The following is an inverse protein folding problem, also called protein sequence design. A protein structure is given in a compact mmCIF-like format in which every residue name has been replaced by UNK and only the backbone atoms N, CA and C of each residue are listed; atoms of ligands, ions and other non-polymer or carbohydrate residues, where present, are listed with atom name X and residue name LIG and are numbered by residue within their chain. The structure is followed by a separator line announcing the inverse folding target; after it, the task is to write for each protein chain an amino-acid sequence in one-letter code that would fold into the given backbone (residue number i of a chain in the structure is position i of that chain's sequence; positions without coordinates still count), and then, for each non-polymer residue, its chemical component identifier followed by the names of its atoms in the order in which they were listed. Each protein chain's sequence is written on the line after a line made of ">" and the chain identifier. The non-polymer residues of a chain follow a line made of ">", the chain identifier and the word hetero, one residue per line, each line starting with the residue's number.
data_IF_624290262289
#
_entry.id   IF_624290262289
#
_cell.length_a   1.000
_cell.length_b   1.000
_cell.length_c   1.000
_cell.angle_alpha   90.00
_cell.angle_beta   90.00
_cell.angle_gamma   90.00
#
_symmetry.space_group_name_H-M   'P 1'
#
loop_
_entity.id
_entity.type
_entity.pdbx_description
1 polymer ?
#
# COMPACT_ATOMS: atom_id res chain seq x y z
N UNK A 1 -22.75 52.77 -59.98
CA UNK A 1 -21.81 52.61 -58.21
C UNK A 1 -22.36 52.24 -57.21
N UNK A 2 -23.89 51.49 -57.22
CA UNK A 2 -25.04 51.48 -56.71
C UNK A 2 -24.36 49.97 -55.94
N UNK A 3 -24.43 48.84 -56.98
CA UNK A 3 -24.21 47.42 -56.60
C UNK A 3 -22.87 47.66 -55.65
N UNK A 4 -22.05 48.01 -55.69
CA UNK A 4 -20.66 47.64 -54.62
C UNK A 4 -21.26 48.08 -53.27
N UNK A 5 -22.31 49.28 -53.32
CA UNK A 5 -22.33 49.66 -51.94
C UNK A 5 -22.92 48.49 -51.19
N UNK A 6 -23.99 47.49 -51.79
CA UNK A 6 -24.98 46.82 -51.66
C UNK A 6 -24.14 45.37 -50.93
N UNK A 7 -22.98 45.30 -51.60
CA UNK A 7 -22.00 44.21 -51.23
C UNK A 7 -21.11 44.45 -50.23
N UNK A 8 -20.97 45.75 -49.83
CA UNK A 8 -20.08 46.10 -48.58
C UNK A 8 -20.69 45.68 -47.41
N UNK A 9 -22.44 46.52 -47.46
CA UNK A 9 -22.74 46.38 -46.44
C UNK A 9 -23.18 44.99 -45.95
N UNK A 10 -23.52 44.21 -46.89
CA UNK A 10 -23.67 42.62 -47.05
C UNK A 10 -22.76 41.84 -46.55
N UNK A 11 -21.31 42.04 -46.15
CA UNK A 11 -20.23 41.87 -45.93
C UNK A 11 -19.51 42.22 -44.71
N UNK A 12 -20.02 43.65 -44.27
CA UNK A 12 -20.56 43.99 -42.87
C UNK A 12 -21.60 43.59 -41.96
N UNK A 13 -22.53 43.27 -42.53
CA UNK A 13 -23.52 42.30 -41.43
C UNK A 13 -23.29 40.74 -41.26
N UNK A 14 -22.52 40.50 -42.18
CA UNK A 14 -22.03 38.93 -41.75
C UNK A 14 -20.94 38.92 -40.67
N UNK A 15 -19.87 40.04 -40.56
CA UNK A 15 -19.08 40.47 -39.90
C UNK A 15 -19.13 40.00 -38.17
N UNK A 16 -20.48 41.26 -38.53
CA UNK A 16 -21.01 41.43 -37.28
C UNK A 16 -21.91 40.51 -36.25
N UNK A 17 -22.29 39.44 -37.71
CA UNK A 17 -22.92 38.03 -37.06
C UNK A 17 -22.34 36.86 -36.74
N UNK A 18 -21.23 37.28 -36.98
CA UNK A 18 -19.94 36.12 -36.71
C UNK A 18 -19.69 36.41 -35.24
N UNK A 19 -19.13 37.73 -35.04
CA UNK A 19 -18.52 38.59 -33.74
C UNK A 19 -19.78 38.20 -32.41
N UNK A 20 -20.65 38.66 -32.82
CA UNK A 20 -22.02 37.98 -31.93
C UNK A 20 -22.18 36.62 -31.62
N UNK A 21 -22.14 35.59 -32.19
CA UNK A 21 -21.91 34.00 -32.68
C UNK A 21 -20.86 33.74 -31.69
N UNK A 22 -19.71 34.64 -31.80
CA UNK A 22 -18.09 34.09 -31.33
C UNK A 22 -18.54 34.53 -29.85
N UNK A 23 -18.87 35.43 -29.18
CA UNK A 23 -19.30 36.03 -28.27
C UNK A 23 -20.41 35.58 -27.02
N UNK A 24 -21.41 34.71 -27.64
CA UNK A 24 -22.29 33.94 -27.20
C UNK A 24 -21.73 32.67 -26.64
N UNK A 25 -20.98 32.16 -27.60
CA UNK A 25 -20.30 30.95 -27.59
C UNK A 25 -19.47 30.92 -26.64
N UNK A 26 -18.67 31.66 -26.09
CA UNK A 26 -17.59 32.34 -25.44
C UNK A 26 -17.97 32.05 -23.80
N UNK A 27 -19.35 33.05 -23.47
CA UNK A 27 -20.02 33.49 -22.43
C UNK A 27 -20.81 31.92 -21.71
N UNK A 28 -21.58 31.21 -23.13
CA UNK A 28 -21.89 30.22 -22.74
C UNK A 28 -20.84 28.70 -22.21
N UNK A 29 -19.45 28.92 -22.77
CA UNK A 29 -18.49 28.04 -22.14
C UNK A 29 -17.74 28.42 -20.64
N UNK A 30 -17.68 29.92 -20.32
CA UNK A 30 -17.17 30.28 -19.29
C UNK A 30 -18.29 30.03 -18.13
N UNK A 31 -19.53 30.45 -18.26
CA UNK A 31 -20.82 29.73 -17.32
C UNK A 31 -20.56 28.32 -16.91
N UNK A 32 -20.31 27.45 -17.81
CA UNK A 32 -20.09 25.87 -17.75
C UNK A 32 -19.04 25.41 -17.12
N UNK A 33 -17.92 26.23 -16.97
CA UNK A 33 -17.12 26.09 -16.39
C UNK A 33 -17.06 26.64 -14.91
N UNK A 34 -18.10 27.70 -14.48
CA UNK A 34 -18.02 27.96 -13.21
C UNK A 34 -18.72 27.37 -12.81
N UNK A 35 -19.92 26.34 -13.09
CA UNK A 35 -20.99 25.64 -12.51
C UNK A 35 -20.00 24.39 -12.14
N UNK A 36 -19.03 23.70 -13.37
CA UNK A 36 -18.25 22.54 -12.65
C UNK A 36 -16.75 23.31 -12.20
N UNK A 37 -16.55 24.26 -11.69
CA UNK A 37 -15.71 24.69 -10.46
C UNK A 37 -16.54 25.02 -9.20
N UNK A 38 -17.60 25.12 -9.07
CA UNK A 38 -18.53 25.16 -8.20
C UNK A 38 -19.13 23.70 -7.26
N UNK A 39 -19.09 23.05 -8.16
CA UNK A 39 -19.80 21.34 -8.18
C UNK A 39 -18.27 21.06 -7.26
N UNK A 40 -16.85 21.38 -8.08
CA UNK A 40 -15.89 20.75 -7.69
C UNK A 40 -15.34 21.08 -5.72
N UNK A 41 -15.69 22.55 -5.63
CA UNK A 41 -15.74 22.86 -4.37
C UNK A 41 -16.47 22.33 -3.67
N UNK A 42 -17.72 21.51 -3.95
CA UNK A 42 -19.11 21.80 -2.94
C UNK A 42 -18.28 20.09 -2.59
N UNK A 43 -17.81 18.97 -3.55
CA UNK A 43 -17.19 17.56 -3.35
C UNK A 43 -16.17 18.00 -2.54
N UNK A 44 -15.23 18.77 -2.67
CA UNK A 44 -13.88 19.34 -2.04
C UNK A 44 -14.27 18.90 -0.39
N UNK A 45 -15.47 20.02 -0.23
CA UNK A 45 -15.63 20.04 1.34
C UNK A 45 -16.47 19.29 1.96
N UNK A 46 -17.30 18.12 1.00
CA UNK A 46 -17.35 16.89 1.24
C UNK A 46 -17.17 15.83 1.88
N UNK A 47 -15.52 15.60 0.98
CA UNK A 47 -13.98 14.61 1.17
C UNK A 47 -13.63 15.08 2.22
N UNK A 48 -13.02 16.59 2.94
CA UNK A 48 -13.03 17.39 4.21
C UNK A 48 -13.62 16.93 5.28
N UNK A 49 -15.00 16.86 4.95
CA UNK A 49 -16.24 16.90 6.28
C UNK A 49 -15.68 15.13 6.61
N UNK A 50 -16.08 13.92 5.92
CA UNK A 50 -15.52 12.70 5.70
C UNK A 50 -14.26 12.52 6.34
N UNK A 51 -13.21 12.80 6.12
CA UNK A 51 -11.68 12.81 6.63
C UNK A 51 -12.01 13.19 7.97
N UNK A 52 -12.57 14.20 8.51
CA UNK A 52 -12.41 14.33 9.95
C UNK A 52 -13.23 13.44 10.31
N UNK A 53 -14.52 12.96 10.10
CA UNK A 53 -15.01 11.84 10.39
C UNK A 53 -14.33 10.67 10.83
N UNK A 54 -13.61 10.16 9.80
CA UNK A 54 -12.61 9.37 10.00
C UNK A 54 -11.75 9.58 10.59
N UNK A 55 -10.58 10.33 10.72
CA UNK A 55 -9.98 10.72 12.28
C UNK A 55 -10.27 10.52 14.02
N UNK A 56 -11.74 10.98 13.87
CA UNK A 56 -12.49 11.13 15.42
C UNK A 56 -12.71 9.18 15.36
N UNK A 57 -12.96 8.60 14.42
CA UNK A 57 -13.42 6.74 14.83
C UNK A 57 -11.74 6.45 14.89
N UNK A 58 -10.98 6.66 14.04
CA UNK A 58 -9.40 5.97 14.30
C UNK A 58 -9.14 6.38 15.96
N UNK A 59 -9.51 7.47 16.79
CA UNK A 59 -9.50 7.92 18.04
C UNK A 59 -10.00 6.81 18.49
N UNK A 60 -11.26 7.12 18.41
CA UNK A 60 -12.33 5.78 19.05
C UNK A 60 -11.68 4.48 19.30
N UNK A 61 -11.19 3.77 18.01
CA UNK A 61 -10.80 2.28 17.84
C UNK A 61 -9.29 2.82 18.27
N UNK A 62 -8.77 3.67 19.01
CA UNK A 62 -7.65 3.30 19.68
C UNK A 62 -8.39 3.38 20.90
N UNK A 63 -8.59 3.96 21.51
CA UNK A 63 -9.19 3.88 22.68
C UNK A 63 -9.91 2.88 23.00
N UNK A 64 -10.42 2.01 22.36
CA UNK A 64 -11.05 0.16 22.76
C UNK A 64 -10.22 -0.36 22.78
N UNK A 65 -9.20 -0.27 21.85
CA UNK A 65 -7.91 -1.07 21.88
C UNK A 65 -6.94 -1.21 23.33
N UNK A 66 -6.98 0.09 23.71
CA UNK A 66 -6.40 0.23 24.55
C UNK A 66 -7.26 -0.46 26.09
N UNK A 67 -8.42 0.00 26.47
CA UNK A 67 -9.29 -0.57 27.26
C UNK A 67 -9.48 -2.39 26.59
N UNK A 68 -9.29 -2.93 25.81
CA UNK A 68 -9.25 -3.91 25.76
C UNK A 68 -7.99 -4.99 25.87
N UNK A 69 -6.99 -4.12 25.65
CA UNK A 69 -5.51 -4.42 26.12
C UNK A 69 -5.30 -4.60 27.88
N UNK A 70 -6.07 -3.61 28.39
CA UNK A 70 -6.13 -3.39 29.56
C UNK A 70 -6.86 -4.52 30.53
N UNK A 71 -7.46 -4.77 29.89
CA UNK A 71 -9.26 -5.80 30.62
C UNK A 71 -8.36 -7.65 30.91
N UNK A 72 -7.34 -7.82 29.16
CA UNK A 72 -6.99 -8.81 28.87
C UNK A 72 -5.40 -9.09 29.81
N UNK A 73 -4.92 -7.91 30.41
CA UNK A 73 -4.01 -8.23 31.36
C UNK A 73 -4.44 -8.38 32.64
N UNK A 74 -5.38 -7.87 33.29
CA UNK A 74 -6.05 -7.68 34.52
C UNK A 74 -6.65 -9.47 34.80
N UNK A 75 -7.15 -10.01 33.86
CA UNK A 75 -7.27 -11.48 34.09
C UNK A 75 -6.26 -12.53 33.75
N UNK A 76 -4.91 -11.49 33.26
CA UNK A 76 -3.77 -12.64 33.24
C UNK A 76 -2.69 -12.58 34.42
N UNK A 77 -3.44 -11.65 35.28
CA UNK A 77 -2.87 -11.87 36.79
C UNK A 77 -3.89 -12.03 37.82
N UNK A 78 -5.15 -12.07 37.71
CA UNK A 78 -6.13 -12.80 38.63
C UNK A 78 -6.08 -14.27 38.76
N UNK A 79 -4.99 -14.78 37.85
CA UNK A 79 -5.01 -16.46 37.70
C UNK A 79 -3.70 -16.84 38.72
N UNK A 80 -3.20 -15.73 39.01
CA UNK A 80 -2.11 -16.37 39.87
C UNK A 80 -1.97 -16.09 41.39
N UNK A 81 -2.59 -16.33 42.51
CA UNK A 81 -2.56 -16.39 43.77
C UNK A 81 -3.78 -17.19 44.29
N UNK A 82 -3.80 -18.33 44.26
CA UNK A 82 -4.78 -19.30 45.88
C UNK A 82 -3.92 -20.43 45.66
N UNK A 83 -3.19 -20.76 46.63
CA UNK A 83 -3.18 -22.43 47.05
C UNK A 83 -2.00 -22.16 48.20
N UNK A 84 -2.46 -21.45 49.34
CA UNK A 84 -1.35 -22.19 50.77
C UNK A 84 -2.29 -21.32 51.87
N UNK A 85 -3.11 -22.02 52.66
CA UNK A 85 -3.28 -22.13 53.79
C UNK A 85 -3.24 -22.88 54.38
N UNK A 86 -2.45 -23.29 55.71
CA UNK A 86 -3.16 -23.85 57.20
C UNK A 86 -2.78 -24.81 57.41
N UNK A 87 -1.83 -24.95 58.45
CA UNK A 87 -1.55 -25.43 59.75
C UNK A 87 -0.77 -24.95 60.65
N UNK A 88 -1.16 -25.51 61.77
CA UNK A 88 -0.40 -24.31 63.16
C UNK A 88 0.06 -25.06 64.10
N UNK A 89 0.63 -25.26 65.02
CA UNK A 89 1.45 -25.51 66.48
C UNK A 89 2.27 -26.73 66.78
N UNK A 90 3.13 -26.65 67.16
CA UNK A 90 3.13 -26.95 68.92
C UNK A 90 4.14 -27.10 69.48
N UNK A 91 4.59 -26.00 70.51
CA UNK A 91 5.53 -26.28 71.91
C UNK A 91 7.14 -26.66 71.50
N UNK A 92 8.09 -25.76 72.20
CA UNK A 92 8.78 -26.53 72.72
C UNK A 92 10.23 -25.89 73.15
N UNK A 93 10.88 -24.84 73.61
CA UNK A 93 11.71 -24.50 74.69
C UNK A 93 13.48 -25.22 74.62
N UNK A 94 14.31 -24.59 74.18
CA UNK A 94 15.45 -24.04 75.11
C UNK A 94 17.08 -24.83 75.42
N UNK A 95 17.89 -24.25 74.87
CA UNK A 95 19.10 -23.67 75.89
C UNK A 95 20.60 -24.46 75.48
N UNK A 96 21.52 -23.58 75.39
CA UNK A 96 22.88 -23.26 75.51
C UNK A 96 23.51 -24.23 74.42
N UNK A 97 24.72 -23.90 74.22
CA UNK A 97 25.98 -22.66 74.28
C UNK A 97 26.92 -22.68 73.16
N UNK A 98 27.69 -20.75 73.43
CA UNK A 98 28.69 -20.76 72.58
C UNK A 98 29.88 -21.35 73.63
N UNK A 99 31.22 -21.37 72.56
CA UNK A 99 32.16 -20.30 72.71
C UNK A 99 33.41 -20.73 71.24
N UNK A 100 33.82 -19.53 70.82
CA UNK A 100 34.91 -18.40 70.89
C UNK A 100 35.72 -19.19 69.80
N UNK A 101 35.67 -18.46 68.41
CA UNK A 101 37.15 -17.77 68.19
C UNK A 101 37.85 -18.56 67.60
N UNK A 102 38.40 -18.12 66.10
CA UNK A 102 39.80 -17.68 65.75
C UNK A 102 39.76 -16.46 64.23
N UNK A 103 40.27 -15.32 64.45
CA UNK A 103 40.16 -14.44 63.46
C UNK A 103 41.36 -15.02 62.22
N UNK A 104 41.86 -14.41 61.03
CA UNK A 104 42.57 -13.74 60.13
C UNK A 104 42.13 -13.80 58.84
N UNK A 105 41.42 -12.56 58.60
CA UNK A 105 41.98 -11.44 57.52
C UNK A 105 43.12 -11.51 56.42
N UNK A 106 42.48 -11.44 55.42
CA UNK A 106 42.97 -10.67 54.31
C UNK A 106 42.08 -9.77 53.77
N UNK A 107 42.06 -8.78 53.13
CA UNK A 107 41.35 -7.87 52.15
C UNK A 107 41.85 -8.05 50.71
N UNK A 108 40.99 -7.54 49.76
CA UNK A 108 41.10 -7.08 48.90
C UNK A 108 39.75 -6.84 47.57
N UNK A 109 39.62 -5.75 47.74
CA UNK A 109 38.37 -4.96 47.21
C UNK A 109 37.93 -5.72 45.64
N UNK A 110 37.01 -5.22 45.02
CA UNK A 110 36.64 -4.52 44.13
C UNK A 110 36.38 -5.22 42.55
N UNK A 111 35.23 -5.54 41.83
CA UNK A 111 34.22 -5.94 40.95
C UNK A 111 34.58 -5.63 39.32
N UNK A 112 34.95 -6.23 38.40
CA UNK A 112 34.52 -6.83 37.19
C UNK A 112 33.18 -6.74 36.79
N UNK A 113 32.45 -6.48 36.01
CA UNK A 113 30.62 -6.64 35.76
C UNK A 113 31.11 -7.41 33.85
N UNK A 114 30.93 -8.66 33.93
CA UNK A 114 31.50 -8.95 32.79
C UNK A 114 29.79 -8.58 31.90
N UNK A 115 29.39 -7.78 31.03
CA UNK A 115 28.55 -7.50 30.92
C UNK A 115 28.57 -8.23 29.13
N UNK A 116 27.66 -9.76 29.03
CA UNK A 116 26.86 -10.29 27.69
C UNK A 116 26.22 -11.53 28.04
N UNK A 117 25.41 -11.76 27.59
CA UNK A 117 25.09 -11.47 25.63
C UNK A 117 23.99 -11.24 25.60
N UNK A 118 24.33 -10.13 24.04
CA UNK A 118 23.61 -9.31 23.41
C UNK A 118 23.38 -10.30 22.20
N UNK A 119 24.25 -10.79 22.23
CA UNK A 119 24.44 -12.05 20.72
C UNK A 119 23.25 -13.22 21.13
N UNK A 120 22.71 -13.40 21.62
CA UNK A 120 21.86 -14.54 21.55
C UNK A 120 20.36 -14.10 21.35
N UNK A 121 19.97 -12.36 21.78
CA UNK A 121 19.06 -11.56 21.50
C UNK A 121 18.84 -11.62 19.97
N UNK A 122 19.39 -11.32 19.14
CA UNK A 122 19.75 -10.46 18.13
C UNK A 122 19.72 -11.73 16.81
N UNK A 123 20.33 -12.73 17.09
CA UNK A 123 20.55 -13.94 16.14
C UNK A 123 18.93 -14.61 16.20
N UNK A 124 18.50 -14.94 17.45
CA UNK A 124 16.98 -15.41 17.41
C UNK A 124 16.35 -14.56 16.80
N UNK A 125 16.12 -13.18 16.96
CA UNK A 125 15.52 -12.22 16.09
C UNK A 125 15.46 -12.35 14.86
N UNK A 126 16.72 -12.63 14.36
CA UNK A 126 17.29 -12.82 12.59
C UNK A 126 16.79 -14.19 12.36
N UNK A 127 16.71 -15.09 13.10
CA UNK A 127 16.21 -16.26 12.32
C UNK A 127 14.55 -16.89 12.64
N UNK A 128 13.72 -15.68 13.43
CA UNK A 128 12.39 -15.42 13.49
C UNK A 128 12.10 -15.03 12.07
N UNK A 129 13.34 -13.56 12.00
CA UNK A 129 12.59 -13.13 10.42
C UNK A 129 12.73 -13.20 9.24
N UNK A 130 13.65 -14.73 9.05
CA UNK A 130 13.91 -15.18 7.76
C UNK A 130 12.89 -15.99 8.08
N UNK A 131 12.48 -17.06 8.93
CA UNK A 131 11.76 -18.12 8.92
C UNK A 131 10.06 -17.26 8.93
N UNK A 132 9.82 -16.04 9.23
CA UNK A 132 8.51 -15.47 8.52
C UNK A 132 8.59 -15.37 7.12
N UNK A 133 9.58 -14.53 6.17
CA UNK A 133 9.95 -14.53 4.75
C UNK A 133 10.01 -15.44 4.07
N UNK A 134 10.12 -16.70 4.52
CA UNK A 134 10.11 -18.34 3.93
C UNK A 134 8.94 -18.45 4.05
N UNK A 135 8.24 -18.59 5.02
CA UNK A 135 6.91 -19.20 5.04
C UNK A 135 5.95 -18.57 4.30
N UNK A 136 5.92 -16.60 4.04
CA UNK A 136 5.09 -15.97 3.55
C UNK A 136 5.70 -16.36 1.80
N UNK A 137 7.11 -16.52 1.52
CA UNK A 137 7.15 -17.34 -0.34
C UNK A 137 6.36 -18.34 -0.42
N UNK A 138 6.42 -19.37 0.75
CA UNK A 138 6.17 -20.54 0.81
C UNK A 138 4.30 -19.91 0.10
N UNK A 139 3.73 -19.55 1.14
CA UNK A 139 2.50 -19.21 0.88
C UNK A 139 2.23 -18.31 -0.26
N UNK A 140 2.83 -17.66 -0.74
CA UNK A 140 2.58 -17.02 -2.59
C UNK A 140 2.66 -17.80 -3.28
N UNK A 141 4.18 -18.71 -3.37
CA UNK A 141 3.98 -19.71 -4.37
C UNK A 141 3.09 -20.27 -4.43
N UNK A 142 2.47 -21.19 -3.59
CA UNK A 142 1.19 -22.01 -3.37
C UNK A 142 -0.18 -21.58 -3.68
N UNK A 143 -0.15 -20.42 -3.64
CA UNK A 143 -1.21 -19.41 -3.52
C UNK A 143 -1.93 -19.13 -5.42
N UNK A 144 -0.57 -19.26 -5.51
CA UNK A 144 -0.21 -18.61 -7.24
C UNK A 144 -1.55 -19.38 -8.49
N UNK A 145 -1.60 -18.69 -9.27
CA UNK A 145 -3.03 -18.85 -9.77
C UNK A 145 -2.66 -18.03 -11.04
N UNK A 146 -2.74 -18.21 -12.17
CA UNK A 146 -2.89 -16.90 -12.98
C UNK A 146 -4.36 -16.13 -13.15
N UNK A 147 -3.92 -15.00 -12.34
CA UNK A 147 -5.29 -14.28 -11.82
C UNK A 147 -5.52 -13.29 -13.14
N UNK A 148 -5.10 -13.23 -14.35
CA UNK A 148 -5.14 -12.45 -15.60
C UNK A 148 -5.47 -13.96 -17.39
N UNK A 149 -6.36 -15.06 -16.22
CA UNK A 149 -6.58 -15.62 -16.97
C UNK A 149 -7.72 -15.45 -18.53
N UNK A 150 -7.67 -15.78 -19.47
CA UNK A 150 -8.41 -15.46 -20.62
C UNK A 150 -9.98 -15.42 -20.23
N UNK A 151 -10.19 -15.93 -19.57
CA UNK A 151 -11.84 -15.82 -18.56
C UNK A 151 -11.87 -14.76 -18.22
N UNK A 152 -10.82 -14.49 -17.21
CA UNK A 152 -10.99 -13.09 -16.27
C UNK A 152 -11.00 -12.06 -17.26
N UNK A 153 -10.79 -11.83 -18.07
CA UNK A 153 -10.03 -10.95 -18.98
C UNK A 153 -10.92 -10.43 -19.84
N UNK A 154 -11.93 -11.23 -20.55
CA UNK A 154 -12.92 -11.32 -20.99
C UNK A 154 -14.54 -10.98 -20.41
N UNK A 155 -14.78 -11.55 -19.52
CA UNK A 155 -15.53 -11.08 -18.37
C UNK A 155 -14.94 -9.25 -17.85
N UNK A 156 -13.83 -8.85 -18.01
CA UNK A 156 -13.92 -7.62 -17.07
C UNK A 156 -13.77 -7.00 -18.20
N UNK A 157 -13.93 -7.00 -19.25
CA UNK A 157 -14.17 -6.54 -20.77
C UNK A 157 -15.43 -6.37 -21.13
N UNK A 158 -16.46 -6.91 -20.21
CA UNK A 158 -17.53 -7.34 -20.58
C UNK A 158 -18.27 -6.50 -19.58
N UNK A 159 -17.78 -5.54 -18.31
CA UNK A 159 -18.50 -5.49 -17.26
C UNK A 159 -18.86 -6.23 -16.02
N UNK A 160 -18.49 -7.63 -16.65
CA UNK A 160 -19.47 -8.75 -15.77
C UNK A 160 -18.64 -9.15 -14.36
N UNK A 161 -17.24 -8.40 -14.35
CA UNK A 161 -16.77 -8.82 -13.37
C UNK A 161 -15.81 -7.32 -12.63
N UNK A 162 -15.49 -7.57 -11.04
CA UNK A 162 -15.17 -6.31 -10.83
C UNK A 162 -13.35 -6.58 -10.62
N UNK A 163 -12.89 -5.29 -10.47
CA UNK A 163 -11.15 -5.61 -10.18
C UNK A 163 -11.05 -6.52 -9.43
N UNK A 164 -10.14 -7.20 -9.47
CA UNK A 164 -9.64 -8.25 -8.10
C UNK A 164 -9.13 -7.78 -7.08
N UNK A 165 -9.52 -7.33 -5.99
CA UNK A 165 -8.66 -7.29 -4.86
C UNK A 165 -7.73 -7.88 -4.57
N UNK A 166 -6.96 -7.74 -3.13
CA UNK A 166 -5.81 -9.20 -2.80
C UNK A 166 -6.70 -9.66 -2.59
N UNK A 167 -6.16 -11.41 -2.72
CA UNK A 167 -6.42 -12.45 -2.78
C UNK A 167 -6.64 -12.59 -0.68
N UNK A 168 -6.95 -13.63 0.29
CA UNK A 168 -6.98 -13.81 1.28
C UNK A 168 -5.85 -13.93 2.07
N UNK A 169 -4.55 -15.11 1.14
CA UNK A 169 -3.42 -15.62 1.21
C UNK A 169 -2.75 -13.97 1.14
N UNK A 170 -2.69 -13.30 0.16
CA UNK A 170 -2.15 -11.98 0.02
C UNK A 170 -2.09 -11.20 0.80
N UNK A 171 -3.42 -10.48 1.60
CA UNK A 171 -4.07 -9.94 2.73
C UNK A 171 -3.19 -10.63 4.16
N UNK A 172 -3.37 -11.96 4.12
CA UNK A 172 -2.71 -12.72 5.33
C UNK A 172 -1.02 -12.40 5.48
N UNK A 173 -0.74 -12.28 4.38
CA UNK A 173 0.77 -12.16 4.47
C UNK A 173 0.88 -10.55 4.33
N UNK A 174 0.52 -9.42 3.56
CA UNK A 174 0.26 -7.94 4.06
C UNK A 174 -0.05 -7.33 5.26
N UNK A 175 -0.91 -8.01 6.43
CA UNK A 175 -0.67 -8.41 7.35
C UNK A 175 0.33 -8.52 8.30
N UNK A 176 0.34 -9.55 7.82
CA UNK A 176 2.47 -9.77 8.66
C UNK A 176 3.41 -8.82 8.84
N UNK A 177 3.92 -8.30 7.86
CA UNK A 177 4.94 -7.22 7.53
C UNK A 177 4.33 -6.10 7.38
N UNK A 178 2.98 -5.39 7.46
CA UNK A 178 3.13 -4.57 7.65
C UNK A 178 2.98 -3.28 9.11
N UNK A 179 2.81 -4.26 10.23
CA UNK A 179 3.05 -3.77 11.73
C UNK A 179 4.81 -3.05 11.54
N UNK A 180 5.84 -3.79 11.17
CA UNK A 180 7.17 -3.53 11.65
C UNK A 180 7.89 -3.28 10.00
N UNK A 181 8.12 -1.68 10.23
CA UNK A 181 8.96 -0.86 9.20
C UNK A 181 10.13 -1.66 8.52
N UNK A 182 10.95 -2.31 9.25
CA UNK A 182 12.34 -2.87 9.42
C UNK A 182 11.51 -4.03 8.36
N UNK A 183 11.30 -4.72 8.83
CA UNK A 183 10.56 -6.10 8.84
C UNK A 183 9.96 -6.08 7.29
N UNK A 184 9.20 -5.10 7.07
CA UNK A 184 8.42 -4.66 5.90
C UNK A 184 9.68 -4.46 4.13
N UNK A 185 10.68 -3.52 5.18
CA UNK A 185 11.85 -3.24 4.04
C UNK A 185 12.48 -4.49 3.63
N UNK A 186 12.57 -5.43 4.72
CA UNK A 186 13.60 -6.60 4.54
C UNK A 186 12.82 -7.47 3.52
N UNK A 187 11.55 -7.64 3.62
CA UNK A 187 10.93 -8.21 2.59
C UNK A 187 10.78 -7.53 1.34
N UNK A 188 10.19 -6.58 1.38
CA UNK A 188 10.08 -6.07 -0.02
C UNK A 188 11.99 -6.23 -0.27
N UNK A 189 12.87 -6.33 -0.04
CA UNK A 189 13.90 -5.87 -0.65
C UNK A 189 13.80 -7.65 -1.35
N UNK A 190 13.70 -8.74 -0.33
CA UNK A 190 13.76 -10.04 -0.94
C UNK A 190 12.19 -10.55 -1.77
N UNK A 191 11.40 -9.73 -1.79
CA UNK A 191 10.77 -9.64 -2.72
C UNK A 191 10.92 -8.88 -4.45
N UNK A 192 11.79 -7.98 -4.15
CA UNK A 192 12.42 -7.31 -5.52
C UNK A 192 13.23 -8.72 -6.53
N UNK A 193 14.31 -9.54 -5.32
CA UNK A 193 15.14 -10.38 -5.38
C UNK A 193 14.65 -11.79 -6.39
N UNK A 194 13.47 -12.38 -5.48
CA UNK A 194 12.33 -13.31 -6.28
C UNK A 194 12.42 -12.95 -7.70
N UNK A 195 11.52 -11.41 -7.51
CA UNK A 195 10.80 -10.99 -8.88
C UNK A 195 11.94 -11.21 -10.09
N UNK A 196 13.22 -10.48 -9.72
CA UNK A 196 14.57 -11.16 -10.68
C UNK A 196 14.91 -12.46 -11.22
N UNK A 197 14.91 -13.52 -9.80
CA UNK A 197 14.82 -14.81 -9.99
C UNK A 197 14.19 -15.45 -10.99
N UNK A 198 13.27 -14.72 -10.36
CA UNK A 198 11.23 -15.95 -11.50
C UNK A 198 11.21 -15.68 -12.78
N UNK A 199 11.82 -14.41 -13.30
CA UNK A 199 11.60 -13.80 -14.76
C UNK A 199 10.34 -15.05 -15.62
N UNK A 200 10.17 -16.28 -15.38
CA UNK A 200 9.70 -17.55 -16.22
C UNK A 200 8.40 -17.93 -15.65
N UNK A 201 7.80 -17.80 -14.31
CA UNK A 201 7.56 -17.89 -13.45
C UNK A 201 6.17 -17.05 -13.51
N UNK A 202 4.89 -16.60 -14.51
CA UNK A 202 3.89 -15.73 -14.48
C UNK A 202 3.57 -15.61 -13.47
N UNK A 203 2.93 -16.77 -12.99
CA UNK A 203 1.73 -16.40 -11.89
C UNK A 203 2.24 -16.16 -10.14
N UNK A 204 3.38 -16.89 -10.32
CA UNK A 204 4.39 -16.13 -8.83
C UNK A 204 4.89 -15.02 -8.89
N UNK A 205 5.12 -14.21 -10.40
CA UNK A 205 5.37 -13.09 -10.86
C UNK A 205 4.45 -12.10 -10.37
N UNK A 206 3.22 -12.27 -10.79
CA UNK A 206 2.04 -11.59 -10.29
C UNK A 206 1.47 -11.13 -9.21
N UNK A 207 1.30 -12.93 -8.07
CA UNK A 207 1.31 -12.37 -7.02
C UNK A 207 2.03 -11.47 -6.25
N UNK A 208 3.67 -11.48 -6.59
CA UNK A 208 4.63 -11.07 -6.22
C UNK A 208 4.81 -9.35 -6.10
N UNK A 209 4.11 -9.25 -7.61
CA UNK A 209 3.67 -7.33 -7.49
C UNK A 209 2.76 -7.33 -7.23
N UNK A 210 1.89 -8.10 -6.83
CA UNK A 210 0.18 -7.80 -6.25
C UNK A 210 0.92 -7.45 -4.74
N UNK A 211 1.81 -7.97 -4.03
CA UNK A 211 2.26 -8.09 -2.45
C UNK A 211 2.90 -7.10 -2.69
N UNK A 212 3.70 -6.79 -3.53
CA UNK A 212 5.11 -5.49 -3.41
C UNK A 212 4.20 -4.07 -3.47
N UNK A 213 3.25 -4.40 -4.73
CA UNK A 213 2.68 -2.70 -4.47
C UNK A 213 1.83 -2.73 -3.23
N UNK A 214 0.97 -3.87 -2.83
CA UNK A 214 0.32 -3.18 -1.18
C UNK A 214 0.59 -3.10 -0.15
N UNK A 215 2.01 -3.61 0.04
CA UNK A 215 2.59 -3.19 1.31
C UNK A 215 3.29 -1.70 1.01
N UNK A 216 3.84 -1.59 -0.48
CA UNK A 216 3.99 0.02 -0.77
C UNK A 216 2.64 1.00 -0.70
N UNK A 217 1.70 0.19 -1.07
CA UNK A 217 0.54 0.90 -0.73
C UNK A 217 0.21 1.29 1.02
N UNK A 218 0.30 0.72 1.37
CA UNK A 218 0.10 0.88 3.01
C UNK A 218 1.07 1.42 3.60
N UNK A 219 2.30 1.78 3.00
CA UNK A 219 3.06 2.98 3.52
C UNK A 219 3.13 3.89 2.78
N UNK A 220 2.28 4.21 2.19
CA UNK A 220 2.08 5.81 1.17
C UNK A 220 3.60 5.56 -0.02
N UNK A 221 4.42 4.77 -0.40
CA UNK A 221 5.86 4.69 -1.31
C UNK A 221 5.60 4.38 -2.37
N UNK A 222 4.86 5.52 -3.07
CA UNK A 222 4.14 5.33 -4.58
C UNK A 222 5.52 4.81 -5.53
N UNK A 223 6.58 5.76 -4.80
CA UNK A 223 8.00 5.80 -5.87
C UNK A 223 8.50 4.54 -6.02
N UNK A 224 8.07 3.16 -5.16
CA UNK A 224 9.02 1.91 -5.14
C UNK A 224 8.05 1.77 -5.90
N UNK A 225 6.81 1.62 -6.12
CA UNK A 225 6.09 0.79 -7.04
C UNK A 225 6.03 1.67 -8.29
N UNK A 226 6.71 2.57 -8.80
CA UNK A 226 6.88 3.19 -10.21
C UNK A 226 8.72 2.98 -10.98
N UNK A 227 9.70 2.34 -9.49
CA UNK A 227 10.61 2.02 -9.74
C UNK A 227 10.77 0.96 -10.24
N UNK A 228 9.42 -0.41 -9.76
CA UNK A 228 9.58 -2.01 -9.69
C UNK A 228 9.02 -1.98 -11.26
N UNK A 229 7.47 -0.68 -11.36
CA UNK A 229 7.32 -0.75 -13.38
C UNK A 229 8.17 -0.28 -14.07
N UNK A 230 9.11 0.68 -14.01
CA UNK A 230 10.31 1.33 -14.82
C UNK A 230 10.98 -0.33 -15.22
N UNK A 231 11.43 -0.33 -13.96
CA UNK A 231 12.70 -1.58 -14.24
C UNK A 231 11.69 -3.31 -15.07
N UNK A 232 10.38 -3.74 -14.85
CA UNK A 232 9.60 -4.77 -15.10
C UNK A 232 9.47 -3.87 -16.81
N UNK A 233 9.40 -2.80 -17.14
CA UNK A 233 9.36 -2.73 -18.69
C UNK A 233 10.62 -2.20 -19.25
N UNK A 234 11.46 -2.12 -18.69
CA UNK A 234 13.02 -1.92 -19.04
C UNK A 234 13.84 -3.24 -19.82
N UNK A 235 13.47 -4.03 -18.95
CA UNK A 235 14.29 -5.41 -18.46
C UNK A 235 13.83 -6.50 -18.94
N UNK A 236 12.86 -6.51 -20.06
CA UNK A 236 12.32 -7.10 -20.82
C UNK A 236 11.84 -8.25 -20.77
N UNK A 237 10.63 -7.94 -19.22
CA UNK A 237 9.86 -8.93 -18.59
C UNK A 237 8.99 -9.78 -19.29
N UNK A 238 8.74 -10.65 -19.48
CA UNK A 238 7.53 -11.47 -20.44
C UNK A 238 6.22 -10.81 -20.26
N UNK A 239 5.75 -10.78 -20.72
CA UNK A 239 4.00 -9.89 -20.96
C UNK A 239 4.48 -8.50 -20.02
N UNK A 240 5.16 -8.09 -19.68
CA UNK A 240 5.15 -6.66 -18.73
C UNK A 240 3.71 -6.11 -18.77
N UNK A 241 3.47 -5.54 -20.01
CA UNK A 241 2.06 -5.11 -19.59
C UNK A 241 1.28 -5.74 -18.62
N UNK A 242 1.08 -6.68 -18.80
CA UNK A 242 -0.06 -7.54 -17.84
C UNK A 242 0.60 -7.83 -16.47
N UNK A 243 1.91 -7.56 -15.87
CA UNK A 243 2.17 -7.38 -14.61
C UNK A 243 1.89 -6.14 -14.40
N UNK A 244 2.15 -4.65 -15.28
CA UNK A 244 1.31 -3.14 -14.82
C UNK A 244 0.44 -3.46 -14.73
N UNK A 245 -0.63 -3.97 -15.10
CA UNK A 245 -2.15 -4.51 -15.46
C UNK A 245 -2.18 -5.18 -13.48
N UNK A 246 -1.78 -6.05 -13.52
CA UNK A 246 -1.58 -6.58 -12.16
C UNK A 246 -1.33 -5.55 -10.98
N UNK A 247 -0.38 -4.65 -11.31
CA UNK A 247 -0.21 -3.88 -10.27
C UNK A 247 -1.18 -2.86 -10.24
N UNK A 248 -1.78 -1.94 -11.23
CA UNK A 248 -3.09 -1.36 -11.40
C UNK A 248 -4.08 -1.75 -10.42
N UNK A 249 -4.41 -3.25 -10.94
CA UNK A 249 -5.59 -4.29 -10.04
C UNK A 249 -5.13 -4.02 -8.30
N UNK A 250 -4.29 -3.78 -7.67
CA UNK A 250 -3.51 -3.49 -6.17
C UNK A 250 -3.89 -2.02 -5.94
N UNK A 251 -3.18 -1.51 -6.86
CA UNK A 251 -3.19 0.44 -6.18
C UNK A 251 -3.94 0.63 -7.37
N UNK A 252 -5.32 1.15 -7.94
CA UNK A 252 -5.75 1.56 -8.65
C UNK A 252 -5.50 3.07 -9.34
N UNK A 253 -5.04 4.19 -8.61
CA UNK A 253 -4.14 5.60 -8.96
C UNK A 253 -2.62 5.46 -8.21
N UNK A 254 -2.11 4.18 -8.49
CA UNK A 254 -0.42 4.32 -7.92
C UNK A 254 0.12 5.40 -9.70
N UNK A 255 -0.01 4.84 -10.81
CA UNK A 255 0.25 5.45 -11.78
C UNK A 255 -0.88 6.53 -12.42
N UNK A 256 -0.68 8.05 -11.85
CA UNK A 256 -1.82 8.81 -11.96
C UNK A 256 -0.64 9.68 -13.24
N UNK A 257 -1.00 10.18 -14.41
CA UNK A 257 -0.79 10.74 -15.53
C UNK A 257 0.05 12.15 -14.83
N UNK A 258 0.20 12.87 -14.37
CA UNK A 258 0.95 14.37 -13.65
C UNK A 258 2.40 13.85 -13.95
N UNK A 259 3.01 12.98 -13.11
CA UNK A 259 3.97 12.65 -13.03
C UNK A 259 4.98 12.33 -14.41
N UNK A 260 5.77 12.64 -15.03
CA UNK A 260 7.05 12.87 -16.06
C UNK A 260 7.51 10.91 -15.74
N UNK A 261 7.35 10.39 -14.46
CA UNK A 261 7.88 8.82 -15.09
C UNK A 261 6.67 8.10 -15.04
N UNK A 262 5.50 8.37 -14.61
CA UNK A 262 4.21 7.69 -14.71
C UNK A 262 3.92 8.24 -16.34
N UNK A 263 4.13 9.29 -16.89
CA UNK A 263 3.72 9.32 -18.37
C UNK A 263 4.76 8.48 -19.10
N UNK A 264 5.99 8.16 -19.08
CA UNK A 264 6.87 7.37 -19.30
C UNK A 264 6.40 5.92 -19.21
N UNK A 265 6.29 4.93 -18.01
CA UNK A 265 5.12 3.78 -17.82
C UNK A 265 4.36 3.94 -19.06
N UNK A 266 3.38 4.63 -19.17
CA UNK A 266 1.93 4.70 -19.35
C UNK A 266 2.62 4.52 -21.19
N UNK A 267 3.91 5.36 -21.77
CA UNK A 267 3.99 4.96 -22.90
C UNK A 267 4.33 4.02 -23.41
N UNK A 268 5.23 3.70 -22.79
CA UNK A 268 5.69 2.23 -22.51
C UNK A 268 5.23 1.09 -23.09
N UNK A 269 4.11 1.07 -21.67
CA UNK A 269 3.23 0.16 -21.59
C UNK A 269 2.35 -0.18 -22.82
N UNK A 270 1.79 0.93 -23.22
CA UNK A 270 0.90 1.35 -24.37
C UNK A 270 1.79 0.65 -25.34
N UNK A 271 2.84 0.82 -25.72
CA UNK A 271 3.28 0.42 -26.64
C UNK A 271 3.69 -0.96 -27.20
N UNK A 272 4.11 -2.01 -25.73
CA UNK A 272 4.18 -3.38 -25.18
C UNK A 272 2.91 -3.69 -25.28
N UNK A 273 1.60 -3.19 -25.35
CA UNK A 273 0.53 -4.08 -24.83
C UNK A 273 -0.14 -4.26 -26.29
N UNK A 274 -0.75 -5.57 -26.53
CA UNK A 274 -1.61 -5.47 -27.25
C UNK A 274 -2.96 -6.39 -27.10
N UNK A 275 -4.24 -6.56 -27.73
CA UNK A 275 -5.04 -7.41 -27.35
C UNK A 275 -6.13 -7.08 -26.50
N UNK A 276 -6.87 -7.52 -25.41
CA UNK A 276 -7.14 -7.50 -24.77
C UNK A 276 -6.84 -6.68 -23.16
N UNK A 277 -5.65 -6.75 -23.19
CA UNK A 277 -4.77 -6.52 -22.11
C UNK A 277 -4.60 -5.06 -22.67
N UNK A 278 -4.45 -4.50 -23.72
CA UNK A 278 -4.40 -3.24 -24.16
C UNK A 278 -5.48 -2.18 -23.77
N UNK A 279 -6.80 -3.27 -24.25
CA UNK A 279 -8.00 -2.22 -24.12
C UNK A 279 -8.42 -2.32 -22.58
N UNK A 280 -7.94 -3.40 -21.57
CA UNK A 280 -8.44 -3.71 -20.37
C UNK A 280 -7.46 -2.01 -19.75
N UNK A 281 -6.24 -1.76 -20.32
CA UNK A 281 -5.12 -0.73 -19.77
C UNK A 281 -5.82 0.37 -20.15
N UNK A 282 -6.28 0.07 -21.03
CA UNK A 282 -7.01 1.85 -21.57
C UNK A 282 -7.65 2.06 -20.70
N UNK A 283 -9.28 1.47 -20.41
CA UNK A 283 -9.73 1.31 -19.66
C UNK A 283 -9.37 1.67 -18.10
N UNK A 284 -8.41 1.37 -17.61
CA UNK A 284 -8.36 1.35 -15.80
C UNK A 284 -7.36 2.45 -15.84
N UNK A 285 -6.07 2.83 -16.74
CA UNK A 285 -5.48 4.09 -16.64
C UNK A 285 -6.54 5.38 -17.58
N UNK A 286 -7.30 5.01 -18.12
CA UNK A 286 -8.14 6.27 -18.60
C UNK A 286 -7.29 6.95 -19.82
N UNK A 287 -6.91 6.44 -20.94
CA UNK A 287 -6.01 6.43 -21.89
C UNK A 287 -6.82 7.21 -23.03
N UNK A 288 -8.45 6.78 -23.03
CA UNK A 288 -8.86 6.78 -24.17
C UNK A 288 -9.64 8.40 -23.85
N UNK A 289 -9.53 8.73 -22.69
CA UNK A 289 -9.57 10.45 -22.21
C UNK A 289 -8.60 11.71 -22.59
N UNK A 290 -7.37 10.82 -22.98
CA UNK A 290 -6.22 11.62 -23.17
C UNK A 290 -6.02 11.67 -24.47
N UNK A 291 -6.79 10.83 -25.40
CA UNK A 291 -6.49 10.63 -26.97
C UNK A 291 -7.19 11.84 -27.98
N UNK A 292 -7.75 12.80 -27.02
CA UNK A 292 -7.92 14.05 -27.67
C UNK A 292 -7.18 15.46 -27.65
N UNK A 293 -6.02 15.01 -26.92
CA UNK A 293 -4.71 16.42 -26.86
C UNK A 293 -3.39 15.73 -27.48
N UNK A 294 -3.64 14.86 -28.53
CA UNK A 294 -2.54 15.14 -29.37
C UNK A 294 -2.93 14.74 -30.45
N UNK A 295 -3.31 15.85 -31.18
CA UNK A 295 -3.21 16.41 -32.69
C UNK A 295 -1.89 16.97 -32.82
N UNK A 296 -0.91 16.65 -33.10
CA UNK A 296 0.35 17.47 -33.61
C UNK A 296 -0.11 18.52 -34.91
#
# INVERSE_FOLDING_TARGET
>A
MEKANISQRELQAIKSLMLLSNTHKNVSVENQLLALKAENTSKHLEIQELKCKMRSLEKIICLMKKKLKNELNKETKSSFTQTDNKQKADKGNQTQTNPRAKRAASDTSQPTTAKRPRIDAAQHKHNKTQSLIACALETLHDASYDLLSTNWVSALLKGSCKLPGLTDEEKSVTSVFCVNKCLTETFLTVILDKIKAEKKSHNVLQFLCRVYVALCQQRGDSHKVHTLAYRLLKEDFPEAPKLIMVMVTAWPCVFSYDAPLCRAIHIVTKMKAGGDILCLLSKYLHWDRFALQVTI
#
